data_IF_913087136229
#
_entry.id   IF_913087136229
#
_cell.length_a   1.000
_cell.length_b   1.000
_cell.length_c   1.000
_cell.angle_alpha   90.00
_cell.angle_beta   90.00
_cell.angle_gamma   90.00
#
_symmetry.space_group_name_H-M   'P 1'
#
loop_
_entity.id
_entity.type
_entity.pdbx_description
1 polymer ?
#
# COMPACT_ATOMS: atom_id res chain seq x y z
N UNK A 1 5.71 30.47 -10.01
CA UNK A 1 4.35 29.30 -9.85
C UNK A 1 5.38 28.06 -9.42
N UNK A 2 4.86 27.37 -8.35
CA UNK A 2 5.62 26.20 -7.56
C UNK A 2 5.31 25.22 -8.65
N UNK A 3 5.91 24.09 -9.09
CA UNK A 3 6.03 22.79 -9.76
C UNK A 3 6.13 21.78 -8.92
N UNK A 4 3.86 21.55 -8.57
CA UNK A 4 3.90 20.60 -7.69
C UNK A 4 4.56 18.81 -8.05
N UNK A 5 4.66 18.99 -9.40
CA UNK A 5 4.91 17.23 -9.89
C UNK A 5 6.28 17.22 -9.09
N UNK A 6 7.47 18.31 -9.35
CA UNK A 6 8.57 18.43 -8.92
C UNK A 6 8.70 18.08 -7.41
N UNK A 7 8.38 18.94 -6.13
CA UNK A 7 7.75 19.20 -5.36
C UNK A 7 7.68 17.55 -4.46
N UNK A 8 6.10 16.78 -5.41
CA UNK A 8 6.19 15.07 -4.93
C UNK A 8 7.12 14.85 -5.08
N UNK A 9 8.16 14.69 -6.39
CA UNK A 9 9.02 14.09 -6.25
C UNK A 9 10.12 14.12 -5.69
N UNK A 10 10.94 15.38 -5.02
CA UNK A 10 11.80 15.26 -4.02
C UNK A 10 10.96 15.27 -2.79
N UNK A 11 9.78 15.10 -2.52
CA UNK A 11 9.12 14.44 -1.19
C UNK A 11 9.08 13.24 -1.20
N UNK A 12 8.89 12.49 -2.11
CA UNK A 12 8.77 10.78 -2.15
C UNK A 12 10.28 10.22 -2.14
N UNK A 13 11.16 11.05 -2.77
CA UNK A 13 12.45 10.38 -2.30
C UNK A 13 13.31 10.36 -1.12
N UNK A 14 12.24 11.13 0.07
CA UNK A 14 12.97 11.09 1.44
C UNK A 14 12.22 10.00 2.21
N UNK A 15 13.35 9.46 3.14
CA UNK A 15 12.40 9.15 4.15
C UNK A 15 11.30 8.96 4.96
N UNK A 16 10.54 7.98 4.85
CA UNK A 16 9.02 8.48 5.39
C UNK A 16 9.01 9.09 6.97
N UNK A 17 9.79 9.29 7.45
CA UNK A 17 10.03 10.22 8.79
C UNK A 17 10.20 11.36 8.38
N UNK A 18 10.68 11.62 7.27
CA UNK A 18 11.14 13.18 6.92
C UNK A 18 9.86 13.56 6.38
N UNK A 19 9.29 13.32 5.53
CA UNK A 19 8.27 13.59 5.13
C UNK A 19 7.33 14.48 4.98
N UNK A 20 6.58 14.12 7.06
CA UNK A 20 5.56 15.09 6.92
C UNK A 20 6.30 16.44 7.62
N UNK A 21 7.59 16.89 7.82
CA UNK A 21 8.29 17.92 8.51
C UNK A 21 8.69 18.73 6.35
N UNK A 22 9.24 18.46 5.56
CA UNK A 22 9.54 18.49 4.34
C UNK A 22 8.32 18.75 3.75
N UNK A 23 6.76 17.97 3.82
CA UNK A 23 5.75 18.74 3.23
C UNK A 23 5.67 20.43 3.41
N UNK A 24 5.62 20.09 5.31
CA UNK A 24 5.15 21.08 6.17
C UNK A 24 6.07 22.74 5.58
N UNK A 25 6.99 21.94 5.56
CA UNK A 25 8.01 23.14 5.05
C UNK A 25 7.82 23.72 3.29
N UNK A 26 7.77 22.82 2.66
CA UNK A 26 7.12 23.33 1.10
C UNK A 26 5.81 23.66 1.03
N UNK A 27 5.24 23.70 1.90
CA UNK A 27 3.47 24.43 1.59
C UNK A 27 3.87 26.05 2.04
N UNK A 28 4.55 25.90 2.75
CA UNK A 28 4.38 27.12 3.66
C UNK A 28 5.72 27.95 2.59
N UNK A 29 6.06 27.29 1.87
CA UNK A 29 7.32 28.25 0.33
C UNK A 29 5.96 28.13 -0.65
N UNK A 30 5.26 27.75 -0.86
CA UNK A 30 4.02 27.73 -1.71
C UNK A 30 3.38 28.99 -1.37
N UNK A 31 2.83 29.32 -0.17
CA UNK A 31 2.39 30.07 0.99
C UNK A 31 2.99 31.80 0.58
N UNK A 32 4.12 31.77 1.00
CA UNK A 32 4.92 32.67 0.62
C UNK A 32 4.81 32.83 -0.56
N UNK A 33 5.35 32.19 -1.45
CA UNK A 33 5.48 32.19 -2.81
C UNK A 33 3.39 32.95 -3.65
N UNK A 34 2.80 33.71 -2.62
CA UNK A 34 1.31 32.93 -2.95
C UNK A 34 0.63 32.77 -4.10
N UNK A 35 1.26 30.95 -4.10
CA UNK A 35 0.94 29.74 -5.01
C UNK A 35 -0.16 29.15 -4.11
N UNK A 36 -1.69 29.52 -4.13
CA UNK A 36 -2.59 28.85 -2.69
C UNK A 36 -2.34 27.68 -3.46
N UNK A 37 -2.74 27.64 -4.77
CA UNK A 37 -3.16 26.23 -5.49
C UNK A 37 -2.29 25.27 -5.30
N UNK A 38 -0.73 25.67 -5.59
CA UNK A 38 0.28 24.62 -5.22
C UNK A 38 0.14 24.13 -3.75
N UNK A 39 0.13 25.33 -2.67
CA UNK A 39 0.02 24.54 -1.39
C UNK A 39 -1.42 23.97 -1.37
N UNK A 40 -2.18 24.26 -1.60
CA UNK A 40 -3.17 22.95 -1.22
C UNK A 40 -2.41 21.65 -1.88
N UNK A 41 -1.84 21.52 -3.18
CA UNK A 41 -1.73 20.35 -3.96
C UNK A 41 -1.04 19.59 -2.81
N UNK A 42 -0.02 20.33 -2.49
CA UNK A 42 1.60 19.53 -1.70
C UNK A 42 0.84 19.43 -0.57
N UNK A 43 -0.22 19.93 0.22
CA UNK A 43 -0.65 19.85 1.75
C UNK A 43 -1.41 18.19 0.95
N UNK A 44 -1.92 18.03 0.15
CA UNK A 44 -2.65 16.89 -0.15
C UNK A 44 -1.83 15.24 -0.20
N UNK A 45 -0.56 15.92 -0.39
CA UNK A 45 0.35 14.72 -0.53
C UNK A 45 0.59 13.71 0.63
N UNK A 46 0.18 12.36 0.50
CA UNK A 46 -0.11 11.31 1.73
C UNK A 46 1.37 10.26 1.75
N UNK A 47 2.06 10.46 3.52
CA UNK A 47 3.11 10.10 3.42
C UNK A 47 3.24 8.83 3.13
N UNK A 48 4.25 8.17 1.79
CA UNK A 48 3.91 6.95 1.61
C UNK A 48 4.15 5.96 2.93
N UNK A 49 4.02 4.64 2.64
CA UNK A 49 4.34 3.42 3.78
C UNK A 49 5.94 3.02 3.37
N UNK A 50 6.17 2.02 4.43
CA UNK A 50 7.96 1.68 3.98
C UNK A 50 7.92 0.66 2.72
N UNK A 51 7.09 -0.24 2.47
CA UNK A 51 7.40 -0.68 1.30
C UNK A 51 7.06 -0.02 -0.41
N UNK A 52 5.72 1.15 0.01
CA UNK A 52 5.70 2.58 -0.70
C UNK A 52 7.26 2.88 -1.20
N UNK A 53 7.51 3.62 -0.34
CA UNK A 53 9.27 4.30 -0.23
C UNK A 53 10.14 3.17 -0.72
N UNK A 54 10.28 1.77 -0.43
CA UNK A 54 11.52 1.08 -1.17
C UNK A 54 10.99 0.60 -2.41
N UNK A 55 9.71 0.74 -2.89
CA UNK A 55 9.82 0.44 -4.42
C UNK A 55 10.06 2.07 -5.01
N UNK A 56 9.77 3.08 -4.43
CA UNK A 56 10.22 4.73 -5.31
C UNK A 56 11.59 4.81 -4.92
N UNK A 57 12.41 4.19 -4.22
CA UNK A 57 13.54 4.26 -4.38
C UNK A 57 15.02 2.85 -5.37
N UNK A 58 13.83 2.02 -5.69
CA UNK A 58 14.10 1.59 -6.76
C UNK A 58 13.80 2.34 -7.82
N UNK A 59 12.93 2.96 -8.60
CA UNK A 59 12.56 3.48 -9.36
C UNK A 59 13.16 4.52 -9.70
N UNK A 60 13.69 4.97 -8.29
CA UNK A 60 15.00 6.72 -8.72
C UNK A 60 16.32 6.28 -8.35
N UNK A 61 16.74 5.02 -8.10
CA UNK A 61 18.32 4.07 -7.69
C UNK A 61 18.20 3.67 -9.11
N UNK A 62 17.66 2.99 -9.90
CA UNK A 62 17.79 1.61 -10.61
C UNK A 62 16.22 1.92 -11.91
N UNK A 63 16.72 3.28 -12.10
CA UNK A 63 15.14 3.40 -13.08
C UNK A 63 15.03 2.06 -14.79
N UNK A 64 16.75 1.99 -15.16
CA UNK A 64 16.87 1.02 -15.82
C UNK A 64 15.93 -0.20 -15.86
N UNK A 65 16.37 -1.04 -14.66
CA UNK A 65 15.95 -2.24 -14.31
C UNK A 65 14.68 -2.78 -13.83
N UNK A 66 13.75 -0.99 -12.95
CA UNK A 66 12.66 -1.29 -13.06
C UNK A 66 12.03 -0.88 -14.61
N UNK A 67 12.45 -0.41 -15.24
CA UNK A 67 11.92 -0.59 -16.62
C UNK A 67 11.91 -1.87 -17.20
N UNK A 68 12.76 -2.47 -17.27
CA UNK A 68 13.29 -3.39 -17.70
C UNK A 68 12.15 -4.57 -16.87
N UNK A 69 11.65 -4.61 -15.78
CA UNK A 69 10.89 -5.79 -15.46
C UNK A 69 9.55 -5.49 -16.12
N UNK A 70 9.07 -3.90 -15.48
CA UNK A 70 7.86 -3.52 -16.35
C UNK A 70 7.75 -3.73 -17.91
N UNK A 71 8.60 -3.58 -18.68
CA UNK A 71 8.29 -4.02 -20.39
C UNK A 71 8.17 -5.66 -20.27
N UNK A 72 8.75 -6.51 -19.47
CA UNK A 72 8.05 -7.96 -19.30
C UNK A 72 6.17 -8.23 -19.56
N UNK A 73 6.23 -7.44 -18.63
CA UNK A 73 4.47 -7.05 -18.59
C UNK A 73 3.99 -7.09 -19.91
N UNK A 74 4.11 -6.44 -20.69
CA UNK A 74 3.74 -6.44 -22.16
C UNK A 74 3.97 -7.65 -22.99
N UNK A 75 5.39 -8.11 -22.71
CA UNK A 75 5.97 -9.46 -23.25
C UNK A 75 5.17 -10.84 -23.00
N UNK A 76 4.98 -10.74 -21.71
CA UNK A 76 3.81 -11.64 -20.90
C UNK A 76 2.59 -11.90 -21.26
N UNK A 77 1.88 -10.96 -21.94
CA UNK A 77 0.40 -10.27 -22.65
C UNK A 77 0.37 -11.00 -23.76
N UNK A 78 1.52 -10.53 -24.65
CA UNK A 78 1.60 -10.96 -25.90
C UNK A 78 1.70 -12.43 -25.91
N UNK A 79 2.27 -12.88 -25.07
CA UNK A 79 2.69 -14.26 -25.20
C UNK A 79 1.48 -14.86 -25.06
N UNK A 80 0.71 -14.60 -23.86
CA UNK A 80 -0.55 -15.23 -23.36
C UNK A 80 -1.80 -15.05 -25.01
N UNK A 81 -1.46 -14.02 -25.29
CA UNK A 81 -2.42 -13.46 -26.46
C UNK A 81 -2.67 -14.34 -27.60
N UNK A 82 -1.30 -14.87 -27.87
CA UNK A 82 -0.75 -15.87 -28.62
C UNK A 82 -0.70 -17.56 -28.10
N UNK A 83 -0.85 -17.82 -27.20
CA UNK A 83 -1.09 -19.02 -26.49
C UNK A 83 0.39 -19.65 -26.47
N UNK A 84 1.24 -19.39 -26.74
CA UNK A 84 2.99 -19.84 -27.00
C UNK A 84 2.84 -19.98 -25.26
N UNK A 85 3.04 -21.50 -25.13
CA UNK A 85 3.12 -22.15 -23.99
C UNK A 85 4.80 -22.01 -23.77
N UNK A 86 5.67 -22.26 -24.67
CA UNK A 86 6.86 -22.44 -24.61
C UNK A 86 7.53 -21.00 -23.96
N UNK A 87 7.26 -20.03 -24.80
CA UNK A 87 7.81 -18.24 -24.58
C UNK A 87 7.10 -18.07 -23.41
N UNK A 88 5.63 -18.49 -22.69
CA UNK A 88 5.60 -18.08 -21.67
C UNK A 88 5.85 -19.11 -20.23
N UNK A 89 6.78 -19.70 -20.21
CA UNK A 89 7.98 -20.69 -19.51
C UNK A 89 9.18 -19.80 -19.39
N UNK A 90 9.51 -19.46 -20.29
CA UNK A 90 10.81 -18.64 -20.12
C UNK A 90 10.64 -17.25 -19.54
N UNK A 91 9.62 -16.58 -20.13
CA UNK A 91 9.10 -15.73 -19.68
C UNK A 91 8.81 -15.16 -18.15
N UNK A 92 7.66 -16.56 -17.73
CA UNK A 92 7.66 -16.57 -16.33
C UNK A 92 8.78 -16.84 -15.46
N UNK A 93 9.99 -17.92 -16.11
CA UNK A 93 10.73 -17.76 -15.29
C UNK A 93 12.14 -16.51 -15.29
N UNK A 94 12.24 -15.43 -16.14
CA UNK A 94 12.51 -14.25 -16.34
C UNK A 94 12.43 -13.94 -15.40
N UNK A 95 11.01 -13.61 -15.21
CA UNK A 95 9.96 -12.57 -14.59
C UNK A 95 10.36 -12.69 -13.02
N UNK A 96 10.15 -13.81 -12.02
CA UNK A 96 10.61 -14.76 -10.77
C UNK A 96 12.21 -14.11 -10.81
N UNK A 97 13.16 -14.48 -11.99
CA UNK A 97 14.44 -13.87 -11.53
C UNK A 97 14.79 -12.35 -11.39
N UNK A 98 13.96 -11.72 -12.38
CA UNK A 98 14.36 -10.03 -12.01
C UNK A 98 13.41 -9.70 -11.00
N UNK A 99 12.25 -9.98 -9.99
CA UNK A 99 11.64 -9.43 -9.41
C UNK A 99 12.26 -10.32 -8.30
N UNK A 100 12.93 -11.13 -8.21
CA UNK A 100 13.95 -11.51 -6.64
C UNK A 100 14.88 -10.15 -6.90
N UNK A 101 15.66 -10.13 -7.69
CA UNK A 101 17.01 -9.43 -7.75
C UNK A 101 16.50 -7.93 -7.34
N UNK A 102 15.45 -7.05 -7.66
CA UNK A 102 14.97 -5.87 -7.25
C UNK A 102 14.57 -6.22 -5.83
N UNK A 103 13.86 -6.92 -5.38
CA UNK A 103 13.47 -6.84 -4.27
C UNK A 103 14.77 -7.15 -3.07
N UNK A 104 15.97 -7.66 -3.55
CA UNK A 104 17.12 -7.95 -3.00
C UNK A 104 18.07 -6.64 -2.82
N UNK A 105 17.69 -6.04 -4.11
CA UNK A 105 18.20 -4.67 -4.33
C UNK A 105 17.38 -2.95 -3.17
N UNK A 106 15.79 -3.41 -3.50
CA UNK A 106 15.21 -2.58 -2.50
C UNK A 106 15.91 -2.64 -0.70
N UNK A 107 15.86 -4.41 -0.46
CA UNK A 107 16.43 -4.09 1.11
C UNK A 107 18.11 -3.76 0.95
N UNK A 108 18.58 -3.71 0.39
CA UNK A 108 19.92 -2.95 -0.04
C UNK A 108 20.13 -1.45 0.49
N UNK A 109 19.23 -1.00 -0.13
CA UNK A 109 18.78 0.64 -0.46
C UNK A 109 18.05 0.82 0.70
N UNK A 110 16.92 0.40 1.34
CA UNK A 110 16.16 0.60 2.70
C UNK A 110 17.47 0.51 3.90
N UNK A 111 18.56 -0.23 3.03
CA UNK A 111 19.35 -0.43 4.43
C UNK A 111 20.62 0.72 4.61
N UNK A 112 20.97 0.87 3.77
CA UNK A 112 21.78 2.13 3.34
C UNK A 112 21.15 3.54 3.89
N UNK A 113 19.67 3.75 4.13
CA UNK A 113 19.11 4.65 4.56
C UNK A 113 18.79 4.07 6.38
N UNK A 114 19.18 3.40 6.76
CA UNK A 114 19.24 2.52 8.20
C UNK A 114 18.13 2.12 8.84
N UNK A 115 17.54 2.16 7.79
CA UNK A 115 15.98 1.29 8.23
C UNK A 115 16.11 -0.46 7.69
N UNK A 116 14.98 -1.20 7.82
CA UNK A 116 15.13 -3.06 7.10
C UNK A 116 13.67 -2.90 7.36
N UNK A 117 13.72 -3.97 6.41
CA UNK A 117 12.72 -4.61 6.27
C UNK A 117 12.42 -5.72 6.07
N UNK A 118 11.12 -6.26 6.90
CA UNK A 118 10.82 -7.92 7.61
C UNK A 118 10.48 -8.24 6.13
N UNK A 119 10.26 -9.79 6.29
CA UNK A 119 9.88 -10.57 5.20
C UNK A 119 8.19 -10.52 4.49
N UNK A 120 7.46 -10.11 5.26
CA UNK A 120 6.15 -9.60 4.73
C UNK A 120 6.70 -8.25 3.86
N UNK A 121 7.00 -7.35 4.41
CA UNK A 121 7.81 -6.05 3.53
C UNK A 121 8.00 -6.32 1.98
N UNK A 122 9.53 -7.38 1.85
CA UNK A 122 10.07 -8.13 0.87
C UNK A 122 9.25 -8.55 -0.01
N UNK A 123 7.78 -9.45 0.88
CA UNK A 123 6.51 -10.44 -0.27
C UNK A 123 5.60 -9.08 -0.64
N UNK A 124 5.52 -8.37 -0.05
CA UNK A 124 4.72 -6.63 -0.23
C UNK A 124 5.03 -6.08 -1.74
N UNK A 125 6.78 -5.66 -1.80
CA UNK A 125 7.39 -5.48 -2.84
C UNK A 125 7.39 -5.82 -4.30
N UNK A 126 7.61 -7.42 -3.83
CA UNK A 126 7.63 -8.19 -4.75
C UNK A 126 6.43 -8.59 -5.12
N UNK A 127 5.12 -8.55 -4.79
CA UNK A 127 3.75 -8.28 -5.12
C UNK A 127 3.35 -6.98 -5.67
N UNK A 128 4.19 -5.72 -5.69
CA UNK A 128 3.73 -4.57 -6.23
C UNK A 128 4.34 -4.70 -6.90
N UNK A 129 5.82 -5.26 -7.33
CA UNK A 129 6.41 -5.32 -8.91
C UNK A 129 5.38 -6.45 -9.69
N UNK A 130 4.94 -7.40 -9.54
CA UNK A 130 4.07 -8.35 -10.04
C UNK A 130 2.67 -7.68 -10.59
N UNK A 131 2.11 -6.62 -9.74
CA UNK A 131 1.02 -5.85 -9.69
C UNK A 131 1.19 -4.54 -11.09
N UNK A 132 2.33 -4.02 -10.94
CA UNK A 132 3.14 -2.90 -11.90
C UNK A 132 2.89 -3.76 -13.04
N UNK A 133 3.45 -4.70 -13.26
CA UNK A 133 3.96 -5.85 -14.89
C UNK A 133 2.32 -5.57 -15.43
N UNK A 134 0.81 -5.61 -14.65
CA UNK A 134 -0.16 -6.57 -14.81
C UNK A 134 -1.21 -4.89 -15.14
N UNK A 135 -0.48 -3.74 -14.87
CA UNK A 135 -1.39 -2.84 -14.91
C UNK A 135 -0.33 -1.23 -15.33
N UNK A 136 -0.74 -0.58 -16.09
CA UNK A 136 -0.62 0.38 -16.53
C UNK A 136 -0.29 1.63 -15.65
N UNK A 137 -1.71 2.44 -15.19
CA UNK A 137 -1.26 3.43 -14.28
C UNK A 137 -0.61 3.16 -12.71
N UNK A 138 -0.64 1.79 -12.45
CA UNK A 138 0.45 1.09 -11.31
C UNK A 138 2.12 1.02 -12.13
N UNK A 139 2.13 0.79 -13.13
CA UNK A 139 3.49 0.84 -14.01
C UNK A 139 4.16 2.11 -14.01
N UNK A 140 3.13 3.15 -14.08
CA UNK A 140 3.93 4.52 -14.53
C UNK A 140 3.79 5.49 -13.04
N UNK A 141 2.73 4.88 -11.69
CA UNK A 141 3.16 5.33 -10.60
C UNK A 141 4.04 4.95 -10.17
N UNK A 142 4.91 3.60 -10.58
CA UNK A 142 5.99 2.77 -9.96
C UNK A 142 7.66 3.86 -10.94
N UNK A 143 7.09 3.76 -12.05
CA UNK A 143 7.89 4.53 -12.82
C UNK A 143 8.24 5.86 -12.25
N UNK A 144 7.40 6.89 -11.87
CA UNK A 144 7.68 8.01 -11.16
C UNK A 144 7.92 7.97 -9.39
N UNK A 145 8.45 7.00 -9.23
CA UNK A 145 8.56 6.78 -7.98
C UNK A 145 7.60 7.52 -6.67
N UNK A 146 6.50 7.40 -6.81
CA UNK A 146 5.37 8.12 -6.13
C UNK A 146 4.45 7.20 -5.66
N UNK A 147 4.79 6.20 -5.38
CA UNK A 147 3.85 5.07 -4.75
C UNK A 147 3.84 5.07 -3.31
N UNK A 148 2.30 5.16 -3.09
CA UNK A 148 1.97 5.19 -1.21
C UNK A 148 1.62 4.16 -0.59
N UNK A 149 1.74 3.10 -1.04
CA UNK A 149 2.14 1.42 -0.49
C UNK A 149 2.16 0.59 -1.25
N UNK A 150 2.08 -0.54 -0.80
CA UNK A 150 2.12 -2.11 -1.52
C UNK A 150 0.49 -1.81 -2.31
N UNK A 151 0.75 -2.48 -3.20
CA UNK A 151 0.03 -2.51 -4.30
C UNK A 151 -0.50 -3.87 -4.72
N UNK A 152 -1.54 -5.07 -4.54
CA UNK A 152 -1.66 -6.45 -5.02
C UNK A 152 -2.55 -6.56 -6.64
N UNK A 153 -2.17 -7.33 -7.05
CA UNK A 153 -2.95 -7.63 -8.02
C UNK A 153 -4.18 -8.57 -7.86
N UNK A 154 -5.13 -7.66 -7.16
CA UNK A 154 -6.59 -8.84 -7.19
C UNK A 154 -7.66 -8.26 -8.15
N UNK A 155 -8.27 -9.28 -8.63
CA UNK A 155 -9.10 -8.65 -9.51
C UNK A 155 -10.27 -7.61 -8.71
N UNK A 156 -10.03 -7.30 -7.52
CA UNK A 156 -10.50 -6.42 -6.63
C UNK A 156 -9.60 -5.01 -6.02
N UNK A 157 -9.49 -4.22 -7.02
CA UNK A 157 -8.40 -3.37 -6.45
C UNK A 157 -8.22 -2.87 -5.18
N UNK A 158 -6.91 -1.77 -4.71
CA UNK A 158 -6.95 -1.61 -3.54
C UNK A 158 -7.71 0.05 -4.13
N UNK A 159 -9.31 -0.29 -3.66
CA UNK A 159 -9.94 0.73 -3.16
C UNK A 159 -9.83 0.35 -1.55
N UNK A 160 -9.61 1.40 -0.95
CA UNK A 160 -9.96 1.87 0.58
C UNK A 160 -11.16 1.29 0.57
N UNK A 161 -11.93 0.72 0.86
CA UNK A 161 -13.22 0.08 1.46
C UNK A 161 -13.00 -0.16 2.84
N UNK A 162 -12.82 0.78 3.83
CA UNK A 162 -13.38 0.24 4.96
C UNK A 162 -14.51 -0.58 5.77
N UNK A 163 -13.94 -1.81 5.79
CA UNK A 163 -15.13 -2.21 6.26
C UNK A 163 -15.50 -2.17 7.61
N UNK A 164 -16.63 -1.57 7.58
CA UNK A 164 -17.18 -1.30 8.66
C UNK A 164 -17.83 -2.23 9.40
N UNK A 165 -16.65 -2.72 10.51
CA UNK A 165 -17.38 -4.07 11.43
C UNK A 165 -18.73 -3.65 12.02
N UNK A 166 -19.53 -4.23 11.74
CA UNK A 166 -20.89 -4.41 12.20
C UNK A 166 -20.87 -5.09 13.98
N UNK A 167 -20.23 -4.18 14.64
CA UNK A 167 -20.13 -4.90 16.41
C UNK A 167 -21.13 -4.71 16.77
N UNK A 168 -22.79 -5.68 16.77
CA UNK A 168 -23.22 -5.13 18.11
C UNK A 168 -22.28 -5.91 19.16
N UNK A 169 -22.42 -4.26 20.06
CA UNK A 169 -21.99 -4.66 21.48
C UNK A 169 -22.94 -5.61 22.58
N UNK A 170 -21.71 -6.56 22.50
CA UNK A 170 -22.40 -7.60 23.54
C UNK A 170 -20.97 -7.95 24.95
N UNK A 171 -21.11 -7.40 25.76
CA UNK A 171 -19.77 -7.32 27.15
C UNK A 171 -20.53 -7.48 28.12
N UNK A 172 -19.99 -8.51 29.20
CA UNK A 172 -20.88 -9.31 29.76
C UNK A 172 -20.79 -8.72 31.45
N UNK A 173 -21.42 -9.54 31.97
CA UNK A 173 -21.25 -9.98 33.54
C UNK A 173 -22.54 -11.22 33.94
N UNK A 174 -21.53 -12.60 33.98
CA UNK A 174 -21.18 -13.13 35.26
C UNK A 174 -21.99 -13.73 36.58
N UNK A 175 -22.98 -13.88 36.47
CA UNK A 175 -22.64 -15.68 37.01
C UNK A 175 -22.93 -15.56 38.68
N UNK A 176 -23.16 -16.26 39.03
CA UNK A 176 -23.63 -17.33 40.27
C UNK A 176 -24.63 -17.91 41.19
N UNK A 177 -24.95 -18.51 41.79
CA UNK A 177 -25.97 -19.23 42.53
C UNK A 177 -27.30 -20.17 42.28
N UNK A 178 -27.69 -21.09 42.25
CA UNK A 178 -27.90 -22.27 42.77
C UNK A 178 -29.43 -22.00 44.11
N UNK A 179 -29.68 -22.63 44.19
CA UNK A 179 -30.73 -23.76 45.00
C UNK A 179 -32.68 -23.89 44.36
N UNK A 180 -32.89 -25.09 43.89
CA UNK A 180 -33.89 -25.40 44.60
C UNK A 180 -35.41 -25.41 45.23
N UNK A 181 -36.29 -25.07 45.15
CA UNK A 181 -37.26 -25.30 46.64
C UNK A 181 -38.50 -24.84 46.60
N UNK A 182 -39.42 -25.25 46.18
CA UNK A 182 -41.18 -25.79 47.23
C UNK A 182 -41.67 -25.03 47.69
N UNK A 183 -43.16 -24.88 47.34
CA UNK A 183 -44.31 -24.47 48.26
C UNK A 183 -45.23 -23.35 47.53
N UNK A 184 -46.79 -24.08 46.93
CA UNK A 184 -47.47 -24.08 47.05
C UNK A 184 -47.91 -22.69 48.26
N UNK A 185 -49.27 -23.14 47.64
CA UNK A 185 -50.72 -22.61 48.38
C UNK A 185 -51.57 -21.15 48.37
N UNK A 186 -52.77 -20.93 47.88
CA UNK A 186 -53.40 -19.80 48.58
C UNK A 186 -53.94 -18.87 47.24
N UNK A 187 -54.91 -18.48 46.92
CA UNK A 187 -56.43 -18.38 47.31
C UNK A 187 -55.94 -16.95 48.08
N UNK A 188 -57.11 -15.95 48.24
CA UNK A 188 -58.39 -15.62 47.35
C UNK A 188 -58.65 -14.19 46.91
N UNK A 189 -59.72 -14.00 46.22
CA UNK A 189 -60.81 -12.46 46.43
C UNK A 189 -60.02 -11.63 45.82
N UNK A 190 -60.59 -9.94 45.50
CA UNK A 190 -62.52 -10.17 45.02
C UNK A 190 -62.00 -8.57 44.72
N UNK A 191 -63.47 -8.43 43.87
CA UNK A 191 -64.05 -7.44 43.59
C UNK A 191 -63.22 -5.80 43.61
N UNK A 192 -63.21 -5.23 42.17
CA UNK A 192 -63.93 -3.87 42.23
C UNK A 192 -64.41 -3.94 40.34
#
# INVERSE_FOLDING_TARGET
>A
MTNVDQVADELYALDPSGFVAARTTRVAEAKASKDREAATAIARLKKPTVVGWAVNLLARELPDEVDAVLALGDALQRAQRRLDAETLRGLTEQRQRLVRSLTTRAQKLVREHGRALNESALREVSQTLHAAMADRELADTVRRGRLLGAATYSGFGPSGLEAVEDRPESHPGNREGESEGEGEGGREAERA
#
